data_IF_233513565275
#
_entry.id   IF_233513565275
#
_cell.length_a   1.000
_cell.length_b   1.000
_cell.length_c   1.000
_cell.angle_alpha   90.00
_cell.angle_beta   90.00
_cell.angle_gamma   90.00
#
_symmetry.space_group_name_H-M   'P 1'
#
loop_
_entity.id
_entity.type
_entity.pdbx_description
1 polymer ?
#
# COMPACT_ATOMS: atom_id res chain seq x y z
N UNK A 1 1.78 8.77 24.30
CA UNK A 1 1.84 9.10 23.41
C UNK A 1 2.51 8.03 22.08
N UNK A 2 1.86 7.31 20.77
CA UNK A 2 2.45 6.55 20.59
C UNK A 2 2.87 7.39 18.98
N UNK A 3 4.24 7.37 19.19
CA UNK A 3 4.93 8.60 18.17
C UNK A 3 5.31 7.89 16.93
N UNK A 4 4.77 6.63 16.80
CA UNK A 4 4.96 5.81 15.35
C UNK A 4 3.47 5.59 14.99
N UNK A 5 3.68 5.86 13.53
CA UNK A 5 2.52 6.18 12.49
C UNK A 5 1.70 4.52 12.31
N UNK A 6 0.54 4.67 12.47
CA UNK A 6 -0.26 3.67 12.31
C UNK A 6 -0.52 3.27 10.99
N UNK A 7 -0.58 2.38 10.37
CA UNK A 7 -1.59 2.17 8.97
C UNK A 7 -2.88 2.26 9.37
N UNK A 8 -4.01 2.80 8.58
CA UNK A 8 -5.25 3.55 8.65
C UNK A 8 -5.84 2.76 7.14
N UNK A 9 -7.30 2.35 6.98
CA UNK A 9 -8.35 2.47 5.71
C UNK A 9 -7.61 4.01 4.74
N UNK A 10 -7.43 3.48 3.30
CA UNK A 10 -7.23 4.00 2.50
C UNK A 10 -7.62 5.61 2.31
N UNK A 11 -7.78 6.27 2.45
CA UNK A 11 -8.75 7.62 2.38
C UNK A 11 -9.34 7.67 0.83
N UNK A 12 -10.80 8.07 1.12
CA UNK A 12 -11.22 8.57 -0.28
C UNK A 12 -10.77 9.13 -1.31
N UNK A 13 -10.63 8.57 -2.76
CA UNK A 13 -9.95 9.42 -3.45
C UNK A 13 -8.60 9.30 -3.43
N UNK A 14 -8.03 8.59 -2.72
CA UNK A 14 -6.59 8.08 -2.58
C UNK A 14 -6.31 6.51 -2.93
N UNK A 15 -7.57 5.96 -3.40
CA UNK A 15 -7.72 4.57 -3.73
C UNK A 15 -6.38 4.18 -5.14
N UNK A 16 -5.72 2.75 -4.83
CA UNK A 16 -5.27 2.51 -6.04
C UNK A 16 -6.08 0.81 -6.31
N UNK A 17 -5.25 0.89 -7.87
CA UNK A 17 -6.17 -0.07 -8.43
C UNK A 17 -5.64 -1.42 -8.35
N UNK A 18 -6.25 -2.19 -7.07
CA UNK A 18 -5.77 -3.39 -6.36
C UNK A 18 -5.63 -4.31 -7.57
N UNK A 19 -6.42 -4.46 -8.65
CA UNK A 19 -6.16 -5.68 -9.83
C UNK A 19 -4.83 -5.65 -10.31
N UNK A 20 -4.68 -4.37 -11.00
CA UNK A 20 -3.47 -4.12 -11.61
C UNK A 20 -2.11 -3.96 -10.43
N UNK A 21 -2.26 -3.28 -9.75
CA UNK A 21 -0.78 -3.74 -8.34
C UNK A 21 -0.77 -5.05 -8.09
N UNK A 22 -1.93 -5.90 -8.20
CA UNK A 22 -1.61 -7.45 -7.78
C UNK A 22 -1.21 -8.35 -8.99
N UNK A 23 -1.92 -7.77 -9.83
CA UNK A 23 -0.87 -8.28 -11.12
C UNK A 23 0.40 -7.74 -11.54
N UNK A 24 0.76 -6.66 -11.05
CA UNK A 24 1.83 -5.91 -11.16
C UNK A 24 3.34 -7.10 -10.21
N UNK A 25 2.78 -6.91 -8.88
CA UNK A 25 3.54 -7.15 -7.77
C UNK A 25 4.08 -8.92 -8.20
N UNK A 26 3.11 -9.71 -7.95
CA UNK A 26 2.86 -11.28 -8.72
C UNK A 26 3.76 -11.12 -10.03
N UNK A 27 4.16 -10.29 -10.87
CA UNK A 27 5.05 -10.56 -11.85
C UNK A 27 5.99 -10.27 -11.56
N UNK A 28 6.25 -9.44 -10.68
CA UNK A 28 7.94 -8.88 -10.14
C UNK A 28 8.72 -9.27 -8.88
N UNK A 29 7.64 -10.07 -8.09
CA UNK A 29 8.47 -10.85 -6.55
C UNK A 29 8.05 -12.05 -6.66
N UNK A 30 8.81 -12.98 -7.23
CA UNK A 30 8.93 -13.86 -7.59
C UNK A 30 8.63 -14.99 -5.97
N UNK A 31 7.91 -15.94 -6.07
CA UNK A 31 7.51 -16.37 -4.33
C UNK A 31 6.47 -15.62 -3.67
N UNK A 32 5.95 -14.12 -4.31
CA UNK A 32 4.83 -13.25 -3.76
C UNK A 32 3.79 -13.73 -3.77
N UNK A 33 2.65 -13.69 -3.30
CA UNK A 33 0.99 -14.11 -3.69
C UNK A 33 0.16 -14.87 -3.10
N UNK A 34 -1.27 -14.83 -3.14
CA UNK A 34 -2.02 -14.63 -2.21
C UNK A 34 -3.01 -13.34 -2.17
N UNK A 35 -3.57 -12.93 -0.76
CA UNK A 35 -4.76 -11.82 -1.31
C UNK A 35 -3.59 -10.49 -1.01
N UNK A 36 -4.04 -9.57 -1.80
CA UNK A 36 -3.38 -8.66 -1.34
C UNK A 36 -4.68 -7.52 -0.80
N UNK A 37 -3.41 -6.99 0.49
CA UNK A 37 -4.63 -5.96 1.19
C UNK A 37 -3.83 -4.85 1.67
N UNK A 38 -4.39 -3.22 1.11
CA UNK A 38 -3.47 -2.00 1.09
C UNK A 38 -4.46 -1.58 2.20
N UNK A 39 -3.31 -0.62 2.84
CA UNK A 39 -3.75 0.10 4.00
C UNK A 39 -2.64 1.28 3.64
N UNK A 40 -2.83 2.27 4.77
CA UNK A 40 -2.42 3.95 4.56
C UNK A 40 -2.03 4.15 5.81
N UNK A 41 -0.50 4.74 5.35
CA UNK A 41 0.19 5.55 6.55
C UNK A 41 -0.76 6.91 6.27
N UNK A 42 -1.22 7.84 6.96
CA UNK A 42 -1.67 9.26 6.96
C UNK A 42 -0.83 10.21 7.10
N UNK A 43 0.30 9.66 8.29
CA UNK A 43 0.77 11.11 8.61
C UNK A 43 2.25 11.93 7.41
N UNK A 44 1.88 11.56 6.41
CA UNK A 44 2.83 11.72 5.32
C UNK A 44 1.73 12.78 4.15
N UNK A 45 2.93 14.17 4.20
CA UNK A 45 1.63 15.29 3.23
C UNK A 45 2.54 15.21 1.82
N UNK A 46 3.64 14.85 1.80
CA UNK A 46 4.42 15.20 0.46
C UNK A 46 4.13 13.86 -0.80
N UNK A 47 3.64 12.67 -0.03
CA UNK A 47 3.97 11.35 -0.48
C UNK A 47 2.97 10.47 0.08
N UNK A 48 2.00 9.95 -0.63
CA UNK A 48 0.89 9.18 -0.05
C UNK A 48 1.68 7.50 -0.06
N UNK A 49 2.01 7.30 1.24
CA UNK A 49 2.66 5.99 1.55
C UNK A 49 1.52 4.75 1.74
N UNK A 50 1.88 3.69 1.33
CA UNK A 50 0.61 2.53 1.93
C UNK A 50 1.74 1.18 1.96
N UNK A 51 0.96 0.69 2.83
CA UNK A 51 1.05 -0.99 3.64
C UNK A 51 0.63 -1.35 2.70
N UNK A 52 1.36 -2.44 1.84
CA UNK A 52 0.90 -3.63 1.24
C UNK A 52 0.93 -5.16 1.92
N UNK A 53 0.07 -5.54 2.38
CA UNK A 53 0.83 -7.02 2.41
C UNK A 53 0.05 -8.10 1.38
N UNK A 54 0.83 -8.65 0.65
CA UNK A 54 0.64 -9.94 -0.45
C UNK A 54 1.08 -11.17 -0.03
N UNK A 55 -0.30 -12.11 0.33
CA UNK A 55 0.33 -13.15 1.28
C UNK A 55 0.74 -12.96 2.58
N UNK A 56 2.35 -13.36 2.71
CA UNK A 56 2.80 -13.06 4.08
C UNK A 56 4.03 -12.61 4.01
N UNK A 57 4.14 -11.51 3.04
CA UNK A 57 4.96 -10.28 2.33
C UNK A 57 4.84 -9.14 2.85
N UNK A 58 5.26 -8.62 3.19
CA UNK A 58 5.09 -7.25 3.68
C UNK A 58 5.48 -5.94 2.93
N UNK A 59 4.73 -4.29 1.99
CA UNK A 59 6.11 -3.80 1.37
C UNK A 59 5.19 -2.49 1.75
N UNK A 60 6.26 -1.33 1.71
CA UNK A 60 5.48 -0.29 1.35
C UNK A 60 5.88 0.28 0.30
N UNK A 61 4.64 0.72 -0.32
CA UNK A 61 4.24 1.39 -1.70
C UNK A 61 4.27 2.84 -1.60
N UNK A 62 5.06 3.84 -2.31
CA UNK A 62 5.51 5.11 -1.79
C UNK A 62 4.70 6.11 -3.06
N UNK A 63 4.02 6.38 -3.61
CA UNK A 63 3.86 8.11 -5.12
C UNK A 63 3.59 9.41 -4.54
N UNK A 64 3.63 10.09 -5.25
CA UNK A 64 3.11 11.43 -5.15
C UNK A 64 1.52 11.35 -5.23
N UNK A 65 0.80 12.57 -4.62
CA UNK A 65 -0.34 12.75 -4.41
C UNK A 65 -1.44 12.71 -5.85
N UNK A 66 -2.43 12.21 -5.45
CA UNK A 66 -3.31 12.16 -7.13
C UNK A 66 -3.62 13.65 -7.63
N UNK A 67 -2.87 14.53 -8.73
CA UNK A 67 -3.17 15.50 -8.93
C UNK A 67 -4.63 16.23 -9.05
#
# INVERSE_FOLDING_TARGET
MNIIDQSAPVRRGEELNLAALETYLVAHLPGAGGPLVVEQFPSGFSNLTYLLRLGTRELVLRRPPFG
#
